data_IF_307595305527
#
_entry.id   IF_307595305527
#
_cell.length_a   1.000
_cell.length_b   1.000
_cell.length_c   1.000
_cell.angle_alpha   90.00
_cell.angle_beta   90.00
_cell.angle_gamma   90.00
#
_symmetry.space_group_name_H-M   'P 1'
#
loop_
_entity.id
_entity.type
_entity.pdbx_description
1 polymer ?
#
# COMPACT_ATOMS: atom_id res chain seq x y z
N UNK A 1 39.13 31.10 36.16
CA UNK A 1 37.70 30.31 36.76
C UNK A 1 37.93 28.95 36.05
N UNK A 2 37.62 28.13 36.46
CA UNK A 2 38.48 26.63 36.03
C UNK A 2 36.42 26.18 36.25
N UNK A 3 36.25 25.36 34.60
CA UNK A 3 35.04 24.64 34.65
C UNK A 3 35.35 23.65 34.58
N UNK A 4 35.08 23.12 35.67
CA UNK A 4 34.86 21.75 35.59
C UNK A 4 34.09 20.87 35.09
N UNK A 5 34.37 20.07 34.05
CA UNK A 5 33.37 19.42 32.90
C UNK A 5 32.84 17.92 33.93
N UNK A 6 32.02 18.21 34.57
CA UNK A 6 31.60 16.83 35.03
C UNK A 6 31.24 15.88 33.80
N UNK A 7 32.18 15.08 33.36
CA UNK A 7 31.73 13.73 32.53
C UNK A 7 31.34 12.57 33.40
N UNK A 8 30.04 12.86 33.93
CA UNK A 8 29.20 11.71 34.12
C UNK A 8 29.55 10.41 33.07
N UNK A 9 30.01 8.69 33.78
CA UNK A 9 29.62 8.15 32.82
C UNK A 9 28.28 7.78 32.77
N UNK A 10 28.22 7.64 31.10
CA UNK A 10 27.16 7.00 30.95
C UNK A 10 26.97 5.52 31.19
N UNK A 11 26.21 5.29 32.35
CA UNK A 11 25.97 3.78 32.28
C UNK A 11 24.83 3.27 31.67
N UNK A 12 25.16 2.93 30.46
CA UNK A 12 23.92 2.40 29.65
C UNK A 12 23.20 0.89 30.67
N UNK A 13 21.98 1.71 30.82
CA UNK A 13 21.26 1.06 31.39
C UNK A 13 20.17 -0.39 30.61
N UNK A 14 20.76 -1.36 31.23
CA UNK A 14 19.96 -2.77 31.01
C UNK A 14 19.13 -3.61 31.53
N UNK A 15 18.25 -2.79 30.81
CA UNK A 15 16.40 -3.78 31.67
C UNK A 15 16.59 -5.21 30.83
N UNK A 16 16.09 -5.97 32.12
CA UNK A 16 15.69 -7.68 31.43
C UNK A 16 14.65 -7.73 30.61
N UNK A 17 14.56 -8.47 30.13
CA UNK A 17 13.22 -8.67 28.47
C UNK A 17 12.09 -8.47 29.61
N UNK A 18 11.40 -9.12 30.53
CA UNK A 18 10.53 -9.15 31.61
C UNK A 18 10.35 -8.20 31.60
N UNK A 19 11.04 -6.82 32.45
CA UNK A 19 10.45 -6.01 32.61
C UNK A 19 10.23 -5.15 31.62
N UNK A 20 10.57 -5.14 30.31
CA UNK A 20 10.40 -4.34 29.04
C UNK A 20 8.94 -4.88 28.47
N UNK A 21 8.24 -6.09 28.69
CA UNK A 21 7.50 -6.84 28.08
C UNK A 21 6.33 -6.15 29.33
N UNK A 22 6.97 -6.12 30.56
CA UNK A 22 5.71 -5.77 31.70
C UNK A 22 5.15 -4.06 31.31
N UNK A 23 6.68 -3.55 30.88
CA UNK A 23 5.90 -2.28 30.80
C UNK A 23 5.25 -1.73 29.47
N UNK A 24 5.53 -2.93 28.83
CA UNK A 24 4.83 -2.82 27.28
C UNK A 24 3.34 -2.93 27.62
N UNK A 25 3.02 -3.91 28.35
CA UNK A 25 2.04 -4.68 28.60
C UNK A 25 0.92 -3.31 29.70
N UNK A 26 1.57 -3.01 30.39
CA UNK A 26 0.89 -1.56 30.77
C UNK A 26 0.51 0.19 30.11
N UNK A 27 1.28 -0.18 28.88
CA UNK A 27 1.37 1.10 28.04
C UNK A 27 0.63 0.52 27.22
N UNK A 28 0.10 -0.77 27.10
CA UNK A 28 -0.85 -0.98 25.86
C UNK A 28 -2.01 -1.48 26.41
N UNK A 29 -2.29 -1.16 27.79
CA UNK A 29 -3.30 -1.33 28.51
C UNK A 29 -3.60 0.35 28.71
N UNK A 30 -3.00 1.18 28.39
CA UNK A 30 -3.08 2.29 28.23
C UNK A 30 -3.43 3.19 30.20
N UNK A 31 -2.43 2.13 31.26
CA UNK A 31 -2.13 2.70 32.36
C UNK A 31 -1.46 3.49 33.03
N UNK A 32 -0.35 3.52 31.87
CA UNK A 32 0.99 4.48 31.71
C UNK A 32 0.73 5.03 30.47
N UNK A 33 1.37 6.24 30.23
CA UNK A 33 1.75 6.55 28.55
C UNK A 33 3.15 6.66 28.73
N UNK A 34 3.92 6.90 27.74
CA UNK A 34 4.87 6.72 27.57
C UNK A 34 5.94 7.60 28.17
N UNK A 35 5.30 9.25 27.89
CA UNK A 35 5.72 10.03 29.07
C UNK A 35 5.80 9.50 30.67
N UNK A 36 5.37 9.20 30.88
CA UNK A 36 4.93 8.62 32.58
C UNK A 36 6.09 7.67 32.83
N UNK A 37 6.54 6.66 31.37
CA UNK A 37 7.47 5.66 31.45
C UNK A 37 8.43 6.20 31.46
N UNK A 38 8.81 7.32 30.62
CA UNK A 38 10.13 7.97 30.81
C UNK A 38 10.86 8.69 31.82
N UNK A 39 9.44 9.30 32.59
CA UNK A 39 9.95 9.93 34.01
C UNK A 39 9.89 9.16 34.93
N UNK A 40 9.39 8.32 34.86
CA UNK A 40 9.76 7.28 35.92
C UNK A 40 10.87 6.12 36.10
N UNK A 41 11.34 5.69 34.71
CA UNK A 41 12.02 4.66 34.86
C UNK A 41 13.72 5.34 33.85
N UNK A 42 13.42 6.52 34.00
CA UNK A 42 14.43 7.61 33.56
C UNK A 42 15.13 6.83 31.90
N UNK A 43 13.81 6.36 31.37
CA UNK A 43 14.36 5.39 29.67
C UNK A 43 13.74 6.71 28.59
N UNK A 44 14.51 6.27 27.60
CA UNK A 44 14.28 7.69 26.35
C UNK A 44 13.17 6.86 25.93
N UNK A 45 12.43 7.99 25.67
CA UNK A 45 10.86 7.58 24.59
C UNK A 45 11.23 6.91 23.13
N UNK A 46 12.29 6.92 22.45
CA UNK A 46 12.65 5.81 21.56
C UNK A 46 12.53 4.30 21.67
N UNK A 47 13.48 4.27 23.17
CA UNK A 47 13.88 3.27 23.63
C UNK A 47 11.98 2.34 23.95
N UNK A 48 11.45 3.04 24.45
CA UNK A 48 9.94 2.52 24.82
C UNK A 48 8.95 2.40 23.24
N UNK A 49 9.34 3.51 22.20
CA UNK A 49 8.48 2.96 21.05
C UNK A 49 9.74 1.57 20.58
N UNK A 50 10.80 1.56 20.79
CA UNK A 50 10.96 0.48 20.05
C UNK A 50 10.35 -0.82 20.56
N UNK A 51 10.20 -0.92 22.14
CA UNK A 51 9.88 -1.79 22.75
C UNK A 51 8.25 -2.17 22.49
N UNK A 52 7.64 -0.83 22.69
CA UNK A 52 6.37 -0.87 21.93
C UNK A 52 6.32 -1.97 20.47
N UNK A 53 7.12 -1.53 19.15
CA UNK A 53 6.95 -1.90 18.34
C UNK A 53 7.47 -3.43 18.50
N UNK A 54 8.08 -3.80 19.31
CA UNK A 54 9.28 -5.56 19.72
C UNK A 54 7.89 -6.22 20.23
N UNK A 55 7.43 -5.91 21.42
CA UNK A 55 6.35 -6.83 22.33
C UNK A 55 4.86 -6.46 22.06
N UNK A 56 4.88 -5.14 21.67
CA UNK A 56 3.22 -5.08 21.25
C UNK A 56 2.98 -5.97 20.31
N UNK A 57 2.24 -7.40 20.84
CA UNK A 57 0.91 -7.79 19.51
C UNK A 57 -0.07 -7.22 19.22
N UNK A 58 -0.52 -6.10 19.80
CA UNK A 58 -1.77 -5.35 19.46
C UNK A 58 -1.38 -4.52 18.26
N UNK A 59 0.15 -3.79 18.85
CA UNK A 59 0.79 -2.80 17.79
C UNK A 59 1.23 -3.43 16.37
N UNK A 60 1.79 -4.45 16.55
CA UNK A 60 2.18 -5.48 15.11
C UNK A 60 0.99 -5.77 14.50
N UNK A 61 -0.61 -6.24 14.96
CA UNK A 61 -1.64 -6.35 14.39
C UNK A 61 -2.26 -5.48 13.50
N UNK A 62 -2.53 -4.45 14.00
CA UNK A 62 -2.92 -2.79 14.38
C UNK A 62 -2.13 -2.38 12.21
N UNK A 63 -0.99 -2.40 12.88
CA UNK A 63 0.33 -2.26 11.24
C UNK A 63 0.57 -2.63 10.35
N UNK A 64 -0.14 -4.52 10.39
CA UNK A 64 -0.22 -5.47 9.65
C UNK A 64 -1.28 -4.99 8.45
N UNK A 65 -2.80 -4.81 9.48
CA UNK A 65 -3.72 -5.00 8.68
C UNK A 65 -3.65 -3.14 7.81
N UNK A 66 -3.15 -2.48 8.29
CA UNK A 66 -3.20 -0.97 8.15
C UNK A 66 -2.87 -1.06 6.17
N UNK A 67 -1.14 -1.89 6.40
CA UNK A 67 0.00 -2.13 5.50
C UNK A 67 -1.32 -3.33 4.36
N UNK A 68 -2.04 -3.95 4.92
CA UNK A 68 -2.57 -4.83 3.13
C UNK A 68 -3.57 -3.96 3.14
N UNK A 69 -4.17 -3.27 3.76
CA UNK A 69 -5.50 -2.02 2.94
C UNK A 69 -4.83 -1.15 2.19
N UNK A 70 -3.87 -0.58 2.15
CA UNK A 70 -2.73 0.07 1.47
C UNK A 70 -2.26 -0.44 0.44
N UNK A 71 -2.27 -2.00 0.40
CA UNK A 71 -1.60 -2.84 -0.77
C UNK A 71 -2.90 -3.15 -1.64
N UNK A 72 -3.79 -3.52 -1.15
CA UNK A 72 -5.27 -3.68 -1.85
C UNK A 72 -6.13 -2.50 -2.57
N UNK A 73 -5.52 -1.16 -1.50
CA UNK A 73 -6.29 -0.08 -2.60
C UNK A 73 -5.24 0.62 -3.79
N UNK A 74 -3.89 -0.01 -3.96
CA UNK A 74 -3.01 -0.01 -4.52
C UNK A 74 -3.33 -0.61 -5.58
N UNK A 75 -3.58 -1.94 -6.03
CA UNK A 75 -3.86 -2.65 -6.51
C UNK A 75 -5.25 -2.54 -7.23
N UNK A 76 -6.02 -2.11 -6.52
CA UNK A 76 -7.38 -1.99 -7.42
C UNK A 76 -7.14 -0.72 -8.12
N UNK A 77 -6.20 0.81 -7.82
CA UNK A 77 -6.19 1.83 -8.23
C UNK A 77 -5.10 1.22 -9.83
N UNK A 78 -4.30 0.07 -9.72
CA UNK A 78 -3.95 -0.17 -10.97
C UNK A 78 -4.85 -1.15 -12.06
N UNK A 79 -5.58 -2.09 -11.57
CA UNK A 79 -6.38 -2.45 -12.19
C UNK A 79 -7.24 -1.92 -12.79
N UNK A 80 -7.98 -0.60 -12.04
CA UNK A 80 -8.47 0.22 -12.48
C UNK A 80 -8.07 0.89 -13.92
N UNK A 81 -6.89 1.51 -13.59
CA UNK A 81 -6.22 2.11 -14.72
C UNK A 81 -5.98 1.45 -16.13
N UNK A 82 -5.57 0.01 -15.23
CA UNK A 82 -5.29 -0.70 -16.72
C UNK A 82 -6.71 -1.40 -17.32
N UNK A 83 -7.80 -1.26 -16.82
CA UNK A 83 -9.32 -1.50 -17.11
C UNK A 83 -9.73 -0.64 -18.50
N UNK A 84 -9.41 0.90 -17.68
CA UNK A 84 -9.52 2.08 -18.68
C UNK A 84 -8.95 2.15 -19.38
N UNK A 85 -7.55 1.92 -19.55
CA UNK A 85 -6.48 1.60 -21.01
C UNK A 85 -7.06 0.44 -21.85
N UNK A 86 -7.86 -0.58 -21.27
CA UNK A 86 -7.93 -1.84 -22.60
C UNK A 86 -9.64 -1.09 -22.81
N UNK A 87 -10.04 -0.50 -22.47
CA UNK A 87 -11.85 -0.10 -22.94
C UNK A 87 -11.41 1.02 -23.42
N UNK A 88 -10.34 1.77 -23.78
CA UNK A 88 -9.55 2.90 -24.66
C UNK A 88 -9.24 2.35 -25.68
N UNK A 89 -8.73 1.00 -26.06
CA UNK A 89 -7.83 0.51 -26.94
C UNK A 89 -9.30 -0.49 -27.77
N UNK A 90 -10.18 -0.96 -26.83
CA UNK A 90 -11.07 -1.32 -27.56
C UNK A 90 -12.27 -0.49 -28.60
N UNK A 91 -12.81 0.56 -27.85
CA UNK A 91 -13.52 1.72 -28.29
C UNK A 91 -12.54 2.19 -29.79
N UNK A 92 -11.30 2.39 -29.83
CA UNK A 92 -10.72 2.97 -31.00
C UNK A 92 -10.25 1.75 -31.67
N UNK A 93 -10.53 0.38 -31.81
CA UNK A 93 -10.68 -0.90 -32.76
C UNK A 93 -11.96 -0.88 -33.44
N UNK A 94 -13.06 -0.59 -32.26
CA UNK A 94 -14.66 -0.76 -32.98
C UNK A 94 -14.73 0.49 -33.50
N UNK A 95 -14.13 1.72 -33.34
CA UNK A 95 -14.49 2.88 -34.54
C UNK A 95 -13.97 2.50 -35.55
N UNK A 96 -12.84 1.95 -35.85
CA UNK A 96 -11.95 1.52 -37.17
C UNK A 96 -12.72 0.29 -37.70
N UNK A 97 -13.45 -0.96 -37.04
CA UNK A 97 -14.44 -1.70 -37.31
C UNK A 97 -15.86 -1.16 -38.32
N UNK A 98 -16.58 -0.15 -37.52
CA UNK A 98 -17.61 0.39 -38.00
C UNK A 98 -17.35 1.38 -39.55
N UNK A 99 -16.01 1.64 -39.29
CA UNK A 99 -15.61 2.47 -40.48
C UNK A 99 -15.56 1.87 -41.62
N UNK A 100 -14.55 0.52 -41.71
CA UNK A 100 -14.30 -0.56 -42.49
C UNK A 100 -15.75 -0.85 -42.59
N UNK A 101 -16.55 -1.31 -42.21
CA UNK A 101 -17.91 -2.00 -42.16
C UNK A 101 -18.54 -1.29 -43.46
N UNK A 102 -18.68 0.50 -43.16
CA UNK A 102 -19.75 1.71 -43.66
C UNK A 102 -18.89 1.71 -45.15
N UNK A 103 -17.44 1.38 -45.43
CA UNK A 103 -16.79 1.00 -46.41
C UNK A 103 -17.38 0.47 -47.43
N UNK A 104 -17.44 -0.92 -46.71
CA UNK A 104 -17.61 -1.99 -47.43
C UNK A 104 -19.00 -1.76 -47.79
N UNK A 105 -20.26 -1.47 -47.11
CA UNK A 105 -21.45 -1.13 -47.31
C UNK A 105 -21.88 -0.45 -48.12
N UNK A 106 -21.03 0.34 -48.54
CA UNK A 106 -20.95 1.45 -49.59
C UNK A 106 -20.29 1.13 -51.09
N UNK A 107 -19.77 0.65 -51.03
CA UNK A 107 -18.69 -0.05 -52.29
C UNK A 107 -19.53 -1.29 -52.53
N UNK A 108 -20.41 -1.79 -51.86
CA UNK A 108 -21.09 -3.44 -52.49
C UNK A 108 -22.36 -2.39 -53.08
N UNK A 109 -22.81 -1.30 -52.45
CA UNK A 109 -24.22 -0.88 -53.46
C UNK A 109 -23.63 -0.18 -54.67
N UNK A 110 -22.78 0.75 -55.15
CA UNK A 110 -22.08 0.94 -56.30
C UNK A 110 -21.61 0.02 -56.92
N UNK A 111 -21.22 -0.86 -56.37
CA UNK A 111 -20.43 -2.24 -57.62
C UNK A 111 -21.84 -3.17 -57.85
N UNK A 112 -23.22 -2.98 -56.82
CA UNK A 112 -24.08 -3.83 -57.15
C UNK A 112 -23.99 -5.49 -56.99
N UNK A 113 -22.40 -5.91 -56.27
CA UNK A 113 -22.06 -6.90 -56.13
C UNK A 113 -21.55 -6.98 -54.38
N UNK A 114 -21.93 -8.21 -53.88
CA UNK A 114 -22.34 -8.22 -52.41
C UNK A 114 -20.58 -9.06 -52.28
N UNK A 115 -19.58 -7.90 -51.72
CA UNK A 115 -18.29 -7.94 -51.71
C UNK A 115 -18.20 -9.04 -50.22
N UNK A 116 -18.88 -8.40 -49.52
CA UNK A 116 -18.97 -10.00 -48.15
C UNK A 116 -18.69 -11.16 -48.43
N UNK A 117 -19.78 -11.33 -49.68
CA UNK A 117 -20.10 -13.04 -50.00
C UNK A 117 -19.22 -13.70 -50.86
N UNK A 118 -18.63 -12.90 -51.63
CA UNK A 118 -17.21 -13.01 -52.85
C UNK A 118 -16.48 -13.92 -52.19
N UNK A 119 -15.76 -13.27 -51.29
CA UNK A 119 -14.60 -13.86 -50.60
C UNK A 119 -15.02 -14.70 -49.06
N UNK A 120 -15.66 -15.17 -48.59
CA UNK A 120 -15.77 -16.07 -48.15
C UNK A 120 -15.38 -17.68 -48.84
N UNK A 121 -14.03 -17.83 -47.95
CA UNK A 121 -13.55 -18.74 -48.16
C UNK A 121 -14.13 -20.10 -47.77
N UNK A 122 -14.84 -21.17 -48.38
CA UNK A 122 -15.90 -22.37 -48.18
C UNK A 122 -14.76 -22.75 -46.66
N UNK A 123 -15.29 -23.57 -45.60
CA UNK A 123 -14.49 -24.32 -44.46
C UNK A 123 -13.63 -25.58 -45.27
#
# INVERSE_FOLDING_TARGET
>A
MDKTKNTGQKFIRHFSEEFKRQKVKELDAKVLSISDIVRLYEVSSVSVCRWRKKYSVHYQQATRVVVEMESEAQKTKELLARNAELERIVGQKQMSIDFLEKLLEIASKELKMDIKKSFSIPP
#
